data_IF_749481340960
#
_entry.id   IF_749481340960
#
_cell.length_a   1.000
_cell.length_b   1.000
_cell.length_c   1.000
_cell.angle_alpha   90.00
_cell.angle_beta   90.00
_cell.angle_gamma   90.00
#
_symmetry.space_group_name_H-M   'P 1'
#
loop_
_entity.id
_entity.type
_entity.pdbx_description
1 polymer ?
#
# COMPACT_ATOMS: atom_id res chain seq x y z
N UNK A 1 38.60 5.15 66.06
CA UNK A 1 37.90 5.80 65.16
C UNK A 1 37.14 5.48 64.15
N UNK A 2 36.15 5.12 64.95
CA UNK A 2 35.08 5.36 64.92
C UNK A 2 34.21 5.97 63.58
N UNK A 3 33.49 5.41 63.19
CA UNK A 3 31.72 5.08 63.28
C UNK A 3 31.47 6.29 62.42
N UNK A 4 31.05 5.92 61.22
CA UNK A 4 30.07 6.61 60.55
C UNK A 4 29.11 5.77 59.06
N UNK A 5 28.88 4.56 59.69
CA UNK A 5 27.67 3.88 58.75
C UNK A 5 26.88 3.38 59.35
N UNK A 6 26.08 4.35 60.04
CA UNK A 6 25.03 4.40 60.43
C UNK A 6 23.31 5.74 60.14
N UNK A 7 24.09 6.04 59.65
CA UNK A 7 22.28 7.29 59.33
C UNK A 7 21.61 7.04 57.94
N UNK A 8 21.01 5.93 57.31
CA UNK A 8 20.84 5.81 56.01
C UNK A 8 19.68 4.97 55.91
N UNK A 9 19.22 4.41 56.63
CA UNK A 9 17.96 2.93 56.89
C UNK A 9 16.73 3.24 57.56
N UNK A 10 16.24 4.41 57.31
CA UNK A 10 14.81 4.99 58.00
C UNK A 10 14.48 6.30 56.96
N UNK A 11 14.21 5.73 56.00
CA UNK A 11 13.09 6.39 54.56
C UNK A 11 12.87 5.92 53.92
N UNK A 12 12.68 4.01 54.11
CA UNK A 12 12.01 3.71 52.52
C UNK A 12 11.51 2.77 53.46
N UNK A 13 10.11 2.79 53.42
CA UNK A 13 9.13 1.75 53.90
C UNK A 13 9.15 0.63 52.82
N UNK A 14 8.74 -0.40 53.50
CA UNK A 14 8.77 -1.74 52.93
C UNK A 14 7.02 -2.26 52.29
N UNK A 15 7.34 -2.50 51.38
CA UNK A 15 5.49 -2.59 50.57
C UNK A 15 5.83 -3.37 49.35
N UNK A 16 6.06 -5.06 49.58
CA UNK A 16 5.74 -5.66 49.01
C UNK A 16 4.60 -5.63 48.15
N UNK A 17 4.03 -5.86 46.83
CA UNK A 17 3.50 -6.51 46.15
C UNK A 17 4.21 -6.20 44.57
N UNK A 18 4.07 -7.83 44.44
CA UNK A 18 4.79 -8.14 42.93
C UNK A 18 3.32 -8.31 42.13
N UNK A 19 3.12 -7.57 41.02
CA UNK A 19 2.37 -7.67 40.22
C UNK A 19 3.53 -8.03 38.68
N UNK A 20 4.19 -9.04 38.38
CA UNK A 20 4.78 -9.31 37.03
C UNK A 20 3.40 -8.79 36.03
N UNK A 21 3.68 -7.50 35.71
CA UNK A 21 3.41 -7.11 33.80
C UNK A 21 4.31 -7.72 33.13
N UNK A 22 4.15 -9.09 32.90
CA UNK A 22 4.88 -9.60 31.69
C UNK A 22 4.13 -8.51 30.50
N UNK A 23 5.45 -7.80 30.20
CA UNK A 23 5.46 -7.51 28.51
C UNK A 23 4.92 -8.05 27.43
N UNK A 24 3.93 -8.39 27.20
CA UNK A 24 3.04 -8.87 25.98
C UNK A 24 3.44 -7.97 24.79
N UNK A 25 4.33 -8.12 23.82
CA UNK A 25 4.57 -7.48 22.68
C UNK A 25 3.02 -7.61 22.26
N UNK A 26 2.82 -6.30 22.56
CA UNK A 26 1.59 -5.79 21.59
C UNK A 26 1.47 -5.96 20.29
N UNK A 27 0.62 -6.80 19.72
CA UNK A 27 0.32 -7.19 18.36
C UNK A 27 0.03 -6.17 17.99
N UNK A 28 0.71 -5.20 17.14
CA UNK A 28 -0.11 -4.03 16.57
C UNK A 28 -0.60 -4.60 14.97
N UNK A 29 -1.45 -5.12 15.03
CA UNK A 29 -2.41 -5.05 13.75
C UNK A 29 -1.90 -4.10 13.08
N UNK A 30 -2.03 -3.71 11.66
CA UNK A 30 -2.15 -2.81 10.91
C UNK A 30 -3.29 -2.38 11.16
N UNK A 31 -3.72 -1.12 11.38
CA UNK A 31 -5.29 -0.90 11.63
C UNK A 31 -5.78 -0.10 10.18
N UNK A 32 -7.20 -0.77 10.11
CA UNK A 32 -7.88 -0.10 8.73
C UNK A 32 -8.40 1.42 9.27
N UNK A 33 -7.91 2.06 8.31
CA UNK A 33 -8.15 3.81 8.31
C UNK A 33 -9.49 3.72 8.94
N UNK A 34 -9.15 4.93 9.70
CA UNK A 34 -11.19 5.12 10.70
C UNK A 34 -12.24 5.51 9.69
N UNK A 35 -11.91 5.87 8.02
CA UNK A 35 -13.29 5.59 7.35
C UNK A 35 -12.98 5.52 6.46
N UNK A 36 -12.49 3.95 5.87
CA UNK A 36 -12.77 3.18 4.55
C UNK A 36 -13.57 3.59 3.52
N UNK A 37 -13.12 3.97 2.81
CA UNK A 37 -14.52 4.50 1.57
C UNK A 37 -14.19 3.71 0.45
N UNK A 38 -15.11 2.75 -0.08
CA UNK A 38 -14.43 2.10 -1.33
C UNK A 38 -15.54 2.94 -2.43
N UNK A 39 -14.75 3.15 -3.56
CA UNK A 39 -15.49 4.14 -4.61
C UNK A 39 -15.72 3.20 -5.72
N UNK A 40 -16.25 2.38 -6.28
CA UNK A 40 -16.38 2.14 -7.71
C UNK A 40 -16.01 3.34 -8.88
N UNK A 41 -15.21 2.84 -9.89
CA UNK A 41 -14.97 3.95 -10.74
C UNK A 41 -16.08 3.12 -12.46
N UNK A 42 -16.94 4.10 -12.79
CA UNK A 42 -17.89 3.34 -13.01
C UNK A 42 -18.16 3.55 -14.36
N UNK A 43 -16.90 3.61 -14.87
CA UNK A 43 -16.60 3.76 -16.53
C UNK A 43 -15.47 2.50 -16.91
N UNK A 44 -15.07 1.87 -15.87
CA UNK A 44 -14.25 0.49 -15.29
C UNK A 44 -14.75 -0.05 -14.85
N UNK A 45 -15.29 -1.03 -15.55
CA UNK A 45 -16.00 -2.20 -15.22
C UNK A 45 -14.82 -3.33 -14.17
N UNK A 46 -14.51 -3.37 -12.88
CA UNK A 46 -13.58 -4.59 -11.89
C UNK A 46 -12.56 -3.29 -11.83
N UNK A 47 -12.90 -1.87 -11.29
CA UNK A 47 -12.00 -0.93 -11.03
C UNK A 47 -12.50 -0.17 -9.93
N UNK A 48 -12.12 -0.36 -8.48
CA UNK A 48 -12.24 0.43 -7.69
C UNK A 48 -10.98 0.48 -6.68
N UNK A 49 -11.64 2.10 -6.29
CA UNK A 49 -10.85 2.59 -5.08
C UNK A 49 -11.07 2.83 -3.75
N UNK A 50 -10.26 2.30 -2.69
CA UNK A 50 -10.68 2.36 -1.25
C UNK A 50 -9.21 3.51 -1.49
N UNK A 51 -10.45 4.85 -0.99
CA UNK A 51 -9.47 6.03 -0.37
C UNK A 51 -9.41 5.73 1.33
N UNK A 52 -8.33 6.19 2.07
CA UNK A 52 -8.06 6.09 3.44
C UNK A 52 -7.81 4.97 3.89
N UNK A 53 -7.42 3.79 2.25
CA UNK A 53 -7.14 2.45 3.04
C UNK A 53 -6.05 2.28 3.98
N UNK A 54 -4.93 3.22 3.99
CA UNK A 54 -3.95 3.55 5.38
C UNK A 54 -4.18 4.57 6.22
N UNK A 55 -4.09 4.48 7.25
CA UNK A 55 -4.12 5.70 8.26
C UNK A 55 -2.85 6.27 8.26
N UNK A 56 -2.41 8.03 8.36
CA UNK A 56 -1.27 8.23 8.70
C UNK A 56 -0.16 7.49 9.14
N UNK A 57 -0.17 6.81 10.56
CA UNK A 57 0.07 6.08 11.43
C UNK A 57 0.75 4.72 10.35
N UNK A 58 -0.09 4.24 9.58
CA UNK A 58 0.37 2.64 9.22
C UNK A 58 0.82 3.23 7.39
N UNK A 59 0.81 4.50 7.28
CA UNK A 59 1.55 4.86 5.93
C UNK A 59 2.96 4.75 6.11
N UNK A 60 3.12 5.79 7.52
CA UNK A 60 4.88 5.89 8.60
C UNK A 60 5.08 4.69 8.37
N UNK A 61 4.91 3.88 8.98
CA UNK A 61 5.46 2.48 9.52
C UNK A 61 5.80 1.61 8.05
N UNK A 62 4.62 1.39 7.05
CA UNK A 62 5.00 0.77 5.76
C UNK A 62 6.12 1.48 5.16
N UNK A 63 6.12 2.64 5.19
CA UNK A 63 6.84 3.45 4.97
C UNK A 63 8.55 3.13 5.07
N UNK A 64 8.82 3.19 6.52
CA UNK A 64 9.89 2.99 7.54
C UNK A 64 10.36 1.31 7.25
N UNK A 65 9.33 0.24 6.86
CA UNK A 65 9.83 -0.83 7.04
C UNK A 65 10.10 -1.13 4.80
N UNK A 66 9.55 -0.86 4.30
CA UNK A 66 9.82 -0.52 2.96
C UNK A 66 11.57 -0.19 2.81
N UNK A 67 11.86 1.09 3.48
CA UNK A 67 13.48 1.78 3.87
C UNK A 67 14.50 0.88 4.09
N UNK A 68 14.02 0.44 5.21
CA UNK A 68 14.64 -0.50 6.10
C UNK A 68 14.92 -1.55 5.18
N UNK A 69 14.41 -2.04 4.39
CA UNK A 69 15.10 -3.23 3.39
C UNK A 69 16.36 -2.97 2.97
N UNK A 70 16.72 -1.67 2.38
CA UNK A 70 17.91 -1.42 1.65
C UNK A 70 17.82 -1.16 0.36
N UNK A 71 16.89 -1.60 -0.53
CA UNK A 71 16.32 -1.34 -1.55
C UNK A 71 16.58 -0.37 -2.65
N UNK A 72 16.31 0.92 -1.82
CA UNK A 72 16.81 2.27 -2.40
C UNK A 72 17.93 2.83 -2.52
N UNK A 73 18.84 2.20 -2.13
CA UNK A 73 20.18 3.04 -1.07
C UNK A 73 21.26 3.72 -2.74
N UNK A 74 20.75 3.00 -3.64
CA UNK A 74 22.04 3.73 -5.07
C UNK A 74 20.52 5.00 -5.59
N UNK A 75 20.65 5.77 -5.85
CA UNK A 75 20.34 7.07 -6.55
C UNK A 75 19.21 6.13 -7.86
N UNK A 76 20.10 5.38 -8.56
CA UNK A 76 19.75 4.71 -9.75
C UNK A 76 18.34 3.65 -9.72
N UNK A 77 18.57 3.02 -8.40
CA UNK A 77 17.69 2.07 -8.57
C UNK A 77 16.28 2.93 -7.91
N UNK A 78 15.27 2.48 -8.84
CA UNK A 78 13.87 2.93 -8.70
C UNK A 78 12.68 2.16 -8.42
N UNK A 79 13.01 0.64 -8.62
CA UNK A 79 12.72 -0.49 -8.41
C UNK A 79 13.05 -1.59 -7.81
N UNK A 80 12.49 -2.11 -6.98
CA UNK A 80 12.72 -3.45 -6.29
C UNK A 80 11.25 -4.57 -6.62
N UNK A 81 12.08 -5.50 -6.93
CA UNK A 81 11.13 -6.91 -7.05
C UNK A 81 11.06 -7.83 -6.11
N UNK A 82 9.81 -8.76 -5.61
CA UNK A 82 9.54 -9.95 -5.35
C UNK A 82 9.00 -11.01 -5.40
N UNK A 83 9.15 -12.43 -5.34
CA UNK A 83 8.36 -13.31 -5.79
C UNK A 83 8.64 -14.64 -4.97
N UNK A 84 7.56 -15.36 -4.90
CA UNK A 84 6.74 -16.34 -3.71
C UNK A 84 7.44 -15.88 -2.47
N UNK A 85 8.04 -15.94 -1.34
CA UNK A 85 8.20 -14.94 -0.26
C UNK A 85 8.41 -13.85 -0.53
N UNK A 86 7.39 -13.23 0.01
CA UNK A 86 7.02 -11.62 0.29
C UNK A 86 7.94 -11.12 1.74
N UNK A 87 8.26 -10.20 1.98
CA UNK A 87 8.42 -9.75 3.37
C UNK A 87 7.39 -9.38 4.23
N UNK A 88 7.66 -10.15 5.64
CA UNK A 88 6.81 -9.69 6.72
C UNK A 88 5.62 -8.68 6.12
N UNK A 89 6.28 -7.04 6.15
CA UNK A 89 5.19 -6.50 5.86
C UNK A 89 4.66 -6.69 4.83
N UNK A 90 4.86 -6.68 3.96
CA UNK A 90 4.06 -7.02 2.50
C UNK A 90 3.10 -8.25 2.38
N UNK A 91 3.34 -9.59 3.38
CA UNK A 91 2.44 -10.37 3.99
C UNK A 91 1.11 -9.47 4.86
N UNK A 92 1.30 -8.44 5.60
CA UNK A 92 0.66 -8.30 6.43
C UNK A 92 0.02 -6.75 5.45
N UNK A 93 0.27 -6.73 4.81
CA UNK A 93 -0.57 -5.38 4.03
C UNK A 93 -1.58 -6.55 3.14
N UNK A 94 -0.89 -7.59 2.46
CA UNK A 94 -1.92 -8.75 1.90
C UNK A 94 -3.07 -8.92 2.94
N UNK A 95 -2.77 -9.32 4.07
CA UNK A 95 -4.14 -9.70 5.02
C UNK A 95 -4.92 -8.68 5.54
N UNK A 96 -4.48 -7.46 5.30
CA UNK A 96 -5.16 -5.99 5.25
C UNK A 96 -5.97 -5.75 4.65
N UNK A 97 -5.54 -6.20 3.09
CA UNK A 97 -6.22 -5.90 2.12
C UNK A 97 -7.27 -6.75 2.11
N UNK A 98 -7.23 -7.97 2.31
CA UNK A 98 -8.06 -9.30 2.65
C UNK A 98 -9.42 -8.52 3.26
N UNK A 99 -8.99 -8.12 4.95
CA UNK A 99 -9.47 -8.40 5.75
C UNK A 99 -10.98 -6.79 5.08
N UNK A 100 -9.96 -5.70 4.56
CA UNK A 100 -10.69 -4.17 4.38
C UNK A 100 -12.14 -4.90 3.15
N UNK A 101 -11.39 -5.63 2.38
CA UNK A 101 -12.36 -6.15 0.88
C UNK A 101 -13.75 -7.10 1.82
N UNK A 102 -13.25 -8.14 2.57
CA UNK A 102 -14.36 -9.05 3.32
C UNK A 102 -15.20 -8.07 4.45
N UNK A 103 -14.61 -6.69 4.88
CA UNK A 103 -15.68 -6.19 6.23
C UNK A 103 -16.64 -5.12 5.12
N UNK A 104 -16.90 -5.27 3.95
CA UNK A 104 -17.47 -4.54 3.30
C UNK A 104 -18.80 -5.60 2.32
N UNK A 105 -20.07 -5.42 2.13
CA UNK A 105 -21.30 -5.94 1.27
C UNK A 105 -21.58 -5.61 -0.08
N UNK A 106 -19.99 -5.74 -0.68
CA UNK A 106 -19.38 -5.14 -2.22
C UNK A 106 -18.61 -6.00 -2.75
N UNK A 107 -19.20 -6.57 -4.05
CA UNK A 107 -18.62 -7.69 -4.95
C UNK A 107 -17.31 -6.91 -5.19
N UNK A 108 -15.70 -5.97 -4.60
CA UNK A 108 -15.12 -5.85 -4.89
C UNK A 108 -13.92 -6.65 -5.75
N UNK A 109 -14.29 -7.53 -5.41
CA UNK A 109 -13.29 -8.71 -5.84
C UNK A 109 -13.80 -9.82 -5.83
N UNK A 110 -14.27 -10.73 -7.51
CA UNK A 110 -14.51 -11.99 -7.60
C UNK A 110 -14.40 -12.83 -6.22
N UNK A 111 -15.08 -14.07 -5.79
CA UNK A 111 -15.31 -15.13 -4.80
C UNK A 111 -13.45 -15.52 -5.05
N UNK A 112 -13.48 -16.28 -6.25
CA UNK A 112 -12.32 -16.80 -6.46
C UNK A 112 -11.26 -16.55 -6.67
N UNK A 113 -11.03 -15.25 -6.66
CA UNK A 113 -9.94 -14.43 -6.47
C UNK A 113 -9.53 -14.12 -4.92
N UNK A 114 -10.69 -13.83 -4.08
CA UNK A 114 -10.75 -13.28 -2.59
C UNK A 114 -9.92 -14.90 -2.00
N UNK A 115 -10.28 -16.03 -2.25
CA UNK A 115 -10.14 -16.77 -1.53
C UNK A 115 -8.86 -17.75 -1.72
N UNK A 116 -8.06 -17.41 -3.29
CA UNK A 116 -7.00 -17.82 -3.47
C UNK A 116 -5.68 -17.79 -2.46
N UNK A 117 -5.18 -18.95 -2.39
CA UNK A 117 -3.69 -18.82 -1.47
C UNK A 117 -2.22 -18.78 -2.24
N UNK A 118 -1.28 -17.83 -2.13
CA UNK A 118 -1.55 -17.06 -1.02
C UNK A 118 -2.47 -16.02 -2.26
N UNK A 119 -3.21 -15.00 -1.50
CA UNK A 119 -3.59 -13.99 -2.35
C UNK A 119 -3.00 -13.15 -3.38
N UNK A 120 -1.99 -12.93 -3.06
CA UNK A 120 -0.38 -12.74 -3.69
C UNK A 120 0.83 -13.12 -3.75
N UNK A 121 1.79 -13.15 -4.52
CA UNK A 121 3.01 -14.23 -4.39
C UNK A 121 3.97 -12.91 -5.03
N UNK A 122 3.58 -11.92 -5.72
CA UNK A 122 4.48 -11.02 -6.80
C UNK A 122 4.26 -9.56 -5.95
N UNK A 123 5.65 -8.87 -5.65
CA UNK A 123 5.66 -7.35 -5.19
C UNK A 123 6.51 -6.80 -5.87
N UNK A 124 5.96 -5.65 -6.68
CA UNK A 124 6.73 -4.50 -7.01
C UNK A 124 6.72 -3.25 -6.32
N UNK A 125 7.48 -2.64 -5.77
CA UNK A 125 7.90 -1.30 -5.23
C UNK A 125 8.53 -0.51 -6.49
N UNK A 126 7.92 0.18 -6.41
CA UNK A 126 8.37 1.42 -7.23
C UNK A 126 8.51 2.94 -6.90
N UNK A 127 9.73 2.82 -7.17
CA UNK A 127 10.16 4.73 -6.48
C UNK A 127 9.91 5.93 -7.15
N UNK A 128 8.95 6.75 -7.06
CA UNK A 128 9.07 7.96 -8.49
C UNK A 128 9.72 9.28 -7.67
N UNK A 129 10.65 10.13 -8.41
CA UNK A 129 10.91 11.13 -8.09
C UNK A 129 10.04 12.06 -9.02
N UNK A 130 9.67 13.57 -8.79
CA UNK A 130 8.85 14.42 -9.05
C UNK A 130 9.44 14.56 -11.27
N UNK A 131 8.24 14.18 -11.73
CA UNK A 131 8.35 14.47 -12.52
C UNK A 131 8.40 12.92 -13.54
N UNK A 132 8.78 12.16 -12.69
CA UNK A 132 8.66 10.07 -13.01
C UNK A 132 7.38 10.02 -12.96
N UNK A 133 7.62 8.78 -13.60
CA UNK A 133 5.78 8.15 -14.65
C UNK A 133 5.88 6.94 -14.56
N UNK A 134 5.18 6.43 -15.10
CA UNK A 134 4.73 5.11 -16.41
C UNK A 134 4.26 4.92 -17.27
N UNK A 135 4.39 4.67 -18.14
CA UNK A 135 3.94 4.21 -19.65
C UNK A 135 2.89 3.49 -19.85
N UNK A 136 1.88 4.23 -20.69
CA UNK A 136 0.97 3.38 -20.26
C UNK A 136 0.98 1.38 -21.01
N UNK A 137 0.33 0.67 -19.89
CA UNK A 137 0.29 -0.31 -20.15
C UNK A 137 -0.62 -1.42 -19.69
N UNK A 138 -0.96 -2.42 -19.72
CA UNK A 138 -1.41 -3.62 -19.71
C UNK A 138 -0.60 -4.64 -18.71
N UNK A 139 -0.95 -4.94 -17.32
CA UNK A 139 -0.16 -6.13 -16.84
C UNK A 139 0.39 -7.58 -17.57
N UNK A 140 1.48 -7.80 -17.41
CA UNK A 140 1.75 -9.39 -18.19
C UNK A 140 0.67 -10.44 -17.77
N UNK A 141 0.41 -11.01 -19.01
CA UNK A 141 -0.68 -12.19 -18.82
C UNK A 141 0.40 -13.14 -18.17
N UNK A 142 1.23 -13.45 -17.51
CA UNK A 142 1.76 -14.37 -16.78
C UNK A 142 1.05 -13.86 -14.87
N UNK A 143 0.71 -12.88 -14.46
CA UNK A 143 0.21 -12.64 -13.42
C UNK A 143 -1.52 -12.71 -13.40
N UNK A 144 -2.06 -13.61 -12.92
CA UNK A 144 -3.49 -13.53 -12.49
C UNK A 144 -4.31 -12.63 -12.15
N UNK A 145 -5.43 -12.75 -12.52
CA UNK A 145 -6.97 -11.47 -13.00
C UNK A 145 -6.67 -10.99 -10.82
N UNK A 146 -7.01 -9.70 -10.45
CA UNK A 146 -6.83 -9.46 -9.46
C UNK A 146 -5.66 -8.41 -8.94
N UNK A 147 -4.94 -7.24 -8.91
CA UNK A 147 -3.73 -6.61 -8.92
C UNK A 147 -4.16 -5.90 -8.05
N UNK A 148 -3.80 -5.71 -6.83
CA UNK A 148 -3.80 -4.59 -6.03
C UNK A 148 -2.34 -3.22 -5.57
N UNK A 149 -2.94 -2.02 -5.82
CA UNK A 149 -1.92 -1.23 -5.89
C UNK A 149 -2.19 -0.03 -4.75
N UNK A 150 -0.99 -0.01 -3.73
CA UNK A 150 -1.17 0.99 -2.88
C UNK A 150 -0.44 2.35 -3.14
N UNK A 151 -0.46 3.65 -2.76
CA UNK A 151 -0.04 4.36 -3.13
C UNK A 151 0.63 5.39 -1.25
N UNK A 152 1.71 5.63 -1.96
CA UNK A 152 2.64 6.80 -0.25
C UNK A 152 3.21 7.62 -0.62
N UNK A 153 3.55 8.24 -0.32
CA UNK A 153 3.64 10.15 0.07
C UNK A 153 3.32 10.97 -0.99
N UNK A 154 2.97 11.15 -1.75
CA UNK A 154 2.92 12.23 -2.59
C UNK A 154 1.29 11.87 -3.59
N UNK A 155 0.58 12.36 -3.92
CA UNK A 155 -0.79 11.94 -4.54
C UNK A 155 -0.12 11.96 -6.15
N UNK A 156 -0.71 11.37 -6.84
CA UNK A 156 -0.60 11.23 -8.39
C UNK A 156 -2.13 11.06 -9.07
N UNK A 157 -2.22 11.52 -10.05
CA UNK A 157 -2.97 10.96 -11.03
C UNK A 157 -2.72 9.70 -11.92
N UNK A 158 -3.72 8.72 -11.93
CA UNK A 158 -3.52 7.45 -12.74
C UNK A 158 -4.20 7.70 -13.98
N UNK A 159 -3.96 7.71 -15.19
CA UNK A 159 -5.17 7.24 -15.95
C UNK A 159 -4.85 6.44 -16.69
N UNK A 160 -6.23 5.70 -17.30
CA UNK A 160 -6.35 4.37 -17.52
C UNK A 160 -6.80 5.01 -19.10
N UNK A 161 -6.70 4.18 -20.20
CA UNK A 161 -7.46 3.96 -21.49
C UNK A 161 -7.36 2.69 -22.14
N UNK A 162 -8.23 2.52 -22.77
CA UNK A 162 -8.83 1.25 -23.96
C UNK A 162 -7.93 0.54 -24.46
N UNK A 163 -7.09 -0.69 -23.75
CA UNK A 163 -6.30 -1.68 -24.80
C UNK A 163 -6.40 -1.54 -25.79
N UNK A 164 -7.35 -1.72 -26.64
CA UNK A 164 -7.52 -1.45 -28.01
C UNK A 164 -8.39 -0.52 -27.92
N UNK A 165 -8.33 -0.01 -29.68
CA UNK A 165 -9.15 1.38 -30.30
C UNK A 165 -10.34 1.31 -29.88
N UNK A 166 -10.92 1.77 -28.71
CA UNK A 166 -12.34 2.13 -28.69
C UNK A 166 -12.97 3.68 -28.54
N UNK A 167 -14.14 3.41 -28.75
CA UNK A 167 -15.07 4.63 -28.28
C UNK A 167 -14.64 5.55 -26.83
N UNK A 168 -14.34 4.00 -26.44
CA UNK A 168 -14.53 4.91 -24.65
C UNK A 168 -13.33 5.46 -24.26
N UNK A 169 -13.60 6.51 -23.52
CA UNK A 169 -12.50 7.79 -23.37
C UNK A 169 -11.45 7.60 -22.03
N UNK A 170 -10.57 7.80 -22.01
CA UNK A 170 -9.84 7.99 -20.83
C UNK A 170 -10.21 8.44 -19.61
N UNK A 171 -10.24 7.39 -18.54
CA UNK A 171 -10.46 8.04 -17.50
C UNK A 171 -9.26 8.19 -16.43
N UNK A 172 -9.20 9.42 -16.13
CA UNK A 172 -8.21 9.52 -14.51
C UNK A 172 -8.65 9.64 -13.26
N UNK A 173 -7.66 8.88 -12.81
CA UNK A 173 -8.27 8.69 -11.01
C UNK A 173 -6.89 9.26 -10.20
N UNK A 174 -7.12 10.18 -9.19
CA UNK A 174 -6.58 10.76 -8.18
C UNK A 174 -6.74 9.55 -7.28
N UNK A 175 -5.24 8.92 -7.23
CA UNK A 175 -4.70 8.41 -6.09
C UNK A 175 -4.23 8.99 -4.81
N UNK A 176 -4.67 9.40 -3.61
CA UNK A 176 -3.74 9.66 -2.64
C UNK A 176 -3.00 9.44 -1.70
N UNK A 177 -2.05 9.85 -1.17
CA UNK A 177 -1.29 8.48 -0.37
C UNK A 177 -2.41 7.61 0.80
N UNK A 178 -1.80 6.40 1.29
CA UNK A 178 -2.93 5.63 1.84
C UNK A 178 -3.91 5.16 1.01
N UNK A 179 -4.15 5.32 -0.19
CA UNK A 179 -5.03 4.82 -1.23
C UNK A 179 -4.65 3.28 -1.70
N UNK A 180 -5.84 2.57 -1.71
CA UNK A 180 -5.32 1.08 -2.47
C UNK A 180 -6.41 1.41 -3.78
N UNK A 181 -5.87 0.98 -5.06
CA UNK A 181 -6.23 0.13 -5.96
C UNK A 181 -6.64 -1.00 -6.10
N UNK A 182 -7.86 -1.54 -6.61
CA UNK A 182 -7.86 -2.67 -6.73
C UNK A 182 -9.08 -2.86 -8.52
N UNK A 183 -7.61 -3.81 -9.36
CA UNK A 183 -8.01 -4.25 -10.48
C UNK A 183 -8.35 -5.30 -11.30
N UNK A 184 -9.60 -5.91 -11.48
CA UNK A 184 -9.93 -7.14 -12.06
C UNK A 184 -10.61 -6.93 -13.08
N UNK A 185 -10.52 -8.55 -13.96
CA UNK A 185 -11.74 -8.38 -14.91
C UNK A 185 -10.91 -7.61 -16.33
N UNK A 186 -11.92 -6.37 -16.37
CA UNK A 186 -12.15 -5.83 -17.68
C UNK A 186 -10.94 -4.64 -17.45
N UNK A 187 -10.93 -4.07 -16.10
CA UNK A 187 -9.45 -3.04 -15.59
C UNK A 187 -8.42 -3.54 -15.45
N UNK A 188 -8.37 -4.97 -15.32
CA UNK A 188 -6.79 -6.04 -15.44
C UNK A 188 -6.56 -6.39 -16.94
N UNK A 189 -7.30 -6.19 -18.16
CA UNK A 189 -7.12 -7.04 -19.03
C UNK A 189 -7.44 -6.22 -20.19
N UNK A 190 -8.39 -5.35 -20.03
CA UNK A 190 -8.85 -4.53 -21.10
C UNK A 190 -7.98 -2.92 -21.06
N UNK A 191 -7.53 -2.54 -20.00
CA UNK A 191 -7.36 -0.96 -19.58
C UNK A 191 -5.87 -1.12 -19.34
N UNK A 192 -5.25 -0.01 -20.25
CA UNK A 192 -3.97 0.20 -19.91
C UNK A 192 -4.11 1.34 -18.53
N UNK A 193 -3.06 1.24 -17.69
CA UNK A 193 -2.88 2.32 -16.92
C UNK A 193 -1.54 3.04 -17.11
N UNK A 194 -1.24 4.18 -17.06
CA UNK A 194 0.03 4.74 -16.66
C UNK A 194 -0.12 6.35 -15.93
N UNK A 195 0.94 6.42 -15.46
CA UNK A 195 1.48 7.84 -14.52
C UNK A 195 2.25 8.59 -15.16
N UNK A 196 1.18 9.94 -16.10
CA UNK A 196 1.94 10.74 -17.43
C UNK A 196 3.30 10.86 -16.70
N UNK A 197 4.59 11.33 -17.45
CA UNK A 197 5.72 12.40 -17.46
C UNK A 197 5.19 13.30 -17.71
N UNK A 198 4.93 14.64 -16.65
CA UNK A 198 5.11 16.05 -17.60
C UNK A 198 6.67 16.45 -16.95
N UNK A 199 7.16 17.28 -18.35
CA UNK A 199 8.41 17.84 -17.96
C UNK A 199 8.13 19.10 -17.19
N UNK A 200 7.47 19.32 -16.61
CA UNK A 200 7.06 20.54 -15.39
C UNK A 200 6.57 19.89 -14.22
N UNK A 201 7.07 18.28 -13.86
CA UNK A 201 6.55 17.96 -12.81
C UNK A 201 5.69 18.16 -11.88
N UNK A 202 4.38 18.66 -12.69
CA UNK A 202 2.84 18.48 -12.33
C UNK A 202 1.74 17.58 -13.04
N UNK A 203 0.95 17.42 -12.42
CA UNK A 203 -0.34 16.63 -13.09
C UNK A 203 -1.57 17.46 -12.80
N UNK A 204 -2.53 17.66 -13.19
CA UNK A 204 -3.39 18.30 -13.52
C UNK A 204 -4.85 17.27 -12.97
N UNK A 205 -5.32 17.35 -12.12
CA UNK A 205 -6.79 16.92 -11.49
C UNK A 205 -8.03 18.10 -11.40
N UNK A 206 -9.29 17.73 -12.42
CA UNK A 206 -10.11 18.74 -12.19
C UNK A 206 -9.53 20.39 -11.81
N UNK A 207 -9.13 20.29 -13.06
CA UNK A 207 -8.30 22.05 -13.23
C UNK A 207 -7.36 22.58 -12.69
N UNK A 208 -7.41 21.97 -11.45
CA UNK A 208 -5.88 22.47 -9.81
C UNK A 208 -4.68 21.31 -10.78
N UNK A 209 -3.78 22.35 -10.50
CA UNK A 209 -2.35 21.33 -10.35
C UNK A 209 -1.68 20.77 -9.15
N UNK A 210 -1.80 19.29 -9.47
CA UNK A 210 -1.06 18.92 -8.09
C UNK A 210 0.60 18.83 -8.55
N UNK A 211 0.79 19.18 -7.13
CA UNK A 211 2.86 19.28 -6.92
C UNK A 211 3.01 17.58 -7.40
N UNK A 212 3.28 17.32 -7.81
CA UNK A 212 4.25 15.86 -7.72
C UNK A 212 5.13 15.35 -7.41
N UNK A 213 5.67 15.14 -5.66
CA UNK A 213 6.59 14.66 -5.00
C UNK A 213 7.09 13.48 -5.43
N UNK A 214 8.36 13.49 -4.35
CA UNK A 214 8.59 11.87 -4.17
C UNK A 214 7.29 10.40 -4.11
N UNK A 215 6.82 9.67 -4.64
CA UNK A 215 5.93 8.26 -4.39
C UNK A 215 6.70 7.70 -4.74
N UNK A 216 6.16 6.59 -3.53
CA UNK A 216 6.12 5.13 -3.44
C UNK A 216 4.86 4.72 -3.96
N UNK A 217 4.66 3.65 -5.04
CA UNK A 217 3.91 2.08 -5.26
C UNK A 217 4.06 1.13 -5.03
N UNK A 218 3.05 0.55 -4.50
CA UNK A 218 3.45 -1.03 -4.09
C UNK A 218 2.23 -1.92 -4.49
N UNK A 219 2.80 -2.32 -5.78
CA UNK A 219 1.74 -3.20 -6.30
C UNK A 219 1.96 -5.14 -6.15
N UNK A 220 1.13 -5.22 -5.96
CA UNK A 220 0.74 -6.70 -5.63
C UNK A 220 0.00 -7.54 -6.62
N UNK A 221 0.35 -8.99 -7.09
CA UNK A 221 -0.02 -9.82 -7.72
C UNK A 221 0.11 -11.06 -7.80
N UNK A 222 -0.62 -11.84 -8.56
CA UNK A 222 -0.36 -13.57 -8.18
C UNK A 222 0.16 -14.00 -9.71
N UNK A 223 0.93 -14.60 -9.22
CA UNK A 223 1.97 -15.70 -10.72
C UNK A 223 0.83 -16.86 -10.70
N UNK A 224 0.36 -16.70 -12.41
CA UNK A 224 0.07 -17.87 -12.73
C UNK A 224 0.61 -18.83 -12.60
N UNK A 225 -0.15 -20.23 -12.31
CA UNK A 225 0.45 -21.54 -12.27
C UNK A 225 0.90 -22.32 -13.43
N UNK A 226 2.44 -22.59 -13.01
CA UNK A 226 3.09 -23.27 -14.69
C UNK A 226 2.58 -24.51 -15.22
#
# INVERSE_FOLDING_TARGET
MDDEAGHLKAAFGDSSDGEDFADRPENRSLGIGDSTVWERVEEINGLWLCRNFLSIHHQSDLLSAILNEGWFVEETINQAMRFGDLPSWATELCDLILETVESVDLSVLPADLLWREPLFDQLIVNLYQPGEGICAHVDLLRFEDGIAIVSLESPCVMRFSPAEADEAEDVDVLLSPGSLILMSGEARYQWKHEINRKENGFQVWQGEEINQKRRISITLRKLCQA
#
